data_IF_008093115773
#
_entry.id   IF_008093115773
#
_cell.length_a   1.000
_cell.length_b   1.000
_cell.length_c   1.000
_cell.angle_alpha   90.00
_cell.angle_beta   90.00
_cell.angle_gamma   90.00
#
_symmetry.space_group_name_H-M   'P 1'
#
loop_
_entity.id
_entity.type
_entity.pdbx_description
1 polymer ?
#
# COMPACT_ATOMS: atom_id res chain seq x y z
N UNK A 1 -22.53 -33.46 -3.95
CA UNK A 1 -22.92 -31.59 -3.25
C UNK A 1 -21.62 -31.17 -3.56
N UNK A 2 -21.44 -30.00 -4.62
CA UNK A 2 -20.25 -29.23 -5.23
C UNK A 2 -20.69 -28.36 -4.10
N UNK A 3 -19.47 -28.42 -2.84
CA UNK A 3 -19.23 -26.59 -2.70
C UNK A 3 -18.70 -25.56 -3.81
N UNK A 4 -19.68 -25.10 -3.23
CA UNK A 4 -19.49 -24.15 -4.00
C UNK A 4 -17.92 -23.16 -3.63
N UNK A 5 -16.98 -23.31 -4.32
CA UNK A 5 -15.38 -23.02 -4.57
C UNK A 5 -15.84 -21.16 -4.34
N UNK A 6 -15.91 -20.81 -2.89
CA UNK A 6 -16.03 -19.58 -2.85
C UNK A 6 -14.88 -18.65 -3.28
N UNK A 7 -14.62 -18.32 -3.93
CA UNK A 7 -13.79 -17.17 -4.54
C UNK A 7 -12.72 -16.15 -4.15
N UNK A 8 -12.36 -16.94 -3.18
CA UNK A 8 -10.65 -16.42 -2.93
C UNK A 8 -10.07 -15.39 -3.86
N UNK A 9 -10.49 -14.28 -3.08
CA UNK A 9 -9.51 -13.12 -3.16
C UNK A 9 -7.69 -12.90 -3.46
N UNK A 10 -7.65 -12.45 -5.07
CA UNK A 10 -6.21 -12.25 -5.36
C UNK A 10 -5.81 -10.94 -5.14
N UNK A 11 -4.61 -11.06 -4.34
CA UNK A 11 -3.91 -9.51 -3.72
C UNK A 11 -3.17 -8.90 -5.33
N UNK A 12 -4.02 -7.44 -5.58
CA UNK A 12 -3.59 -6.78 -6.58
C UNK A 12 -2.00 -6.84 -6.64
N UNK A 13 -1.50 -6.86 -5.52
CA UNK A 13 0.31 -6.58 -5.51
C UNK A 13 1.00 -7.72 -5.51
N UNK A 14 1.04 -8.94 -5.15
CA UNK A 14 1.61 -9.79 -4.85
C UNK A 14 1.28 -11.10 -5.91
N UNK A 15 -0.13 -10.70 -6.17
CA UNK A 15 -0.79 -11.53 -7.16
C UNK A 15 -1.25 -13.35 -6.23
N UNK A 16 -1.15 -13.15 -4.74
CA UNK A 16 -1.00 -14.61 -4.26
C UNK A 16 -3.00 -14.43 -3.92
N UNK A 17 -3.06 -15.63 -3.58
CA UNK A 17 -4.37 -16.12 -3.11
C UNK A 17 -4.56 -15.09 -1.61
N UNK A 18 -5.77 -14.55 -1.05
CA UNK A 18 -5.61 -13.70 0.23
C UNK A 18 -6.78 -14.41 1.02
N UNK A 19 -6.43 -15.18 1.79
CA UNK A 19 -7.66 -15.36 2.93
C UNK A 19 -8.37 -13.83 3.45
N UNK A 20 -9.65 -13.92 3.26
CA UNK A 20 -10.53 -12.50 3.97
C UNK A 20 -10.30 -11.84 5.47
N UNK A 21 -9.39 -13.25 5.75
CA UNK A 21 -9.10 -12.16 7.22
C UNK A 21 -7.76 -11.63 7.57
N UNK A 22 -6.73 -11.69 6.08
CA UNK A 22 -5.96 -11.15 5.66
C UNK A 22 -5.59 -9.99 4.60
N UNK A 23 -6.92 -9.88 4.33
CA UNK A 23 -7.11 -8.44 3.84
C UNK A 23 -6.62 -7.29 4.42
N UNK A 24 -6.50 -6.35 4.03
CA UNK A 24 -6.08 -4.46 4.42
C UNK A 24 -6.26 -3.97 4.05
N UNK A 25 -7.18 -4.01 2.62
CA UNK A 25 -7.20 -3.00 2.14
C UNK A 25 -8.09 -3.47 0.63
N UNK A 26 -9.53 -2.93 0.75
CA UNK A 26 -10.80 -3.28 -0.49
C UNK A 26 -11.03 -1.93 -1.08
N UNK A 27 -10.91 -2.29 -2.15
CA UNK A 27 -11.60 -0.57 -3.00
C UNK A 27 -12.09 -1.75 -4.47
N UNK A 28 -13.63 -1.29 -4.91
CA UNK A 28 -13.89 -2.88 -5.84
C UNK A 28 -13.52 -3.77 -6.10
N UNK A 29 -12.41 -4.22 -6.92
CA UNK A 29 -12.10 -5.14 -7.24
C UNK A 29 -11.02 -5.41 -6.59
N UNK A 30 -10.05 -4.28 -6.36
CA UNK A 30 -8.71 -4.46 -5.64
C UNK A 30 -8.91 -4.84 -4.51
N UNK A 31 -8.75 -5.90 -3.83
CA UNK A 31 -7.43 -6.51 -2.81
C UNK A 31 -6.23 -6.53 -2.35
N UNK A 32 -5.55 -5.92 -1.08
CA UNK A 32 -4.57 -6.01 -1.07
C UNK A 32 -4.60 -6.63 0.40
N UNK A 33 -3.35 -7.64 0.50
CA UNK A 33 -3.26 -7.95 1.61
C UNK A 33 -2.72 -7.55 2.71
N UNK A 34 -2.30 -7.86 3.94
CA UNK A 34 -1.47 -7.11 4.98
C UNK A 34 -0.37 -6.70 5.14
N UNK A 35 0.46 -8.00 3.90
CA UNK A 35 1.90 -7.59 3.85
C UNK A 35 2.18 -6.64 3.27
N UNK A 36 1.75 -6.54 1.88
CA UNK A 36 1.50 -6.07 0.65
C UNK A 36 0.75 -4.23 0.79
N UNK A 37 0.05 -4.44 2.03
CA UNK A 37 -1.19 -2.95 2.13
C UNK A 37 -0.12 -1.85 2.43
N UNK A 38 1.08 -1.69 3.74
CA UNK A 38 2.59 -0.76 3.90
C UNK A 38 2.47 0.17 2.30
N UNK A 39 3.05 -0.57 1.76
CA UNK A 39 3.87 -0.66 0.17
C UNK A 39 2.87 0.01 -0.62
N UNK A 40 1.48 -0.42 -0.89
CA UNK A 40 0.15 -0.16 -1.66
C UNK A 40 0.06 1.68 -1.16
N UNK A 41 -0.54 1.31 -0.03
CA UNK A 41 -0.51 2.70 0.52
C UNK A 41 0.17 4.24 0.51
N UNK A 42 1.88 4.02 0.85
CA UNK A 42 2.58 4.78 0.49
C UNK A 42 2.49 5.22 -1.16
N UNK A 43 2.26 3.86 -2.27
CA UNK A 43 2.24 4.62 -3.73
C UNK A 43 1.03 5.23 -3.91
N UNK A 44 -0.18 4.84 -3.22
CA UNK A 44 -1.23 5.16 -4.28
C UNK A 44 -2.18 5.82 -3.50
N UNK A 45 -1.97 5.95 -1.97
CA UNK A 45 -3.38 6.35 -1.09
C UNK A 45 -2.27 8.20 -0.19
N UNK A 46 -1.27 7.60 -0.10
CA UNK A 46 -0.90 8.53 1.08
C UNK A 46 -0.51 9.81 0.38
N UNK A 47 -1.41 10.45 0.30
CA UNK A 47 -1.50 12.23 -0.44
C UNK A 47 0.31 13.12 0.30
N UNK A 48 0.46 12.52 1.11
CA UNK A 48 1.32 13.78 1.94
C UNK A 48 2.64 12.94 1.36
N UNK A 49 2.72 11.46 0.40
CA UNK A 49 3.84 11.42 -0.13
C UNK A 49 4.32 12.38 -1.19
N UNK A 50 3.13 12.97 -1.85
CA UNK A 50 3.63 13.49 -2.96
C UNK A 50 4.18 15.02 -3.01
N UNK A 51 3.47 15.43 -1.62
CA UNK A 51 4.30 16.72 -1.01
C UNK A 51 5.45 17.16 -0.67
N UNK A 52 5.97 15.47 0.10
CA UNK A 52 7.60 15.15 0.47
C UNK A 52 8.10 14.91 -1.23
N UNK A 53 8.15 14.34 -2.46
CA UNK A 53 8.63 14.16 -2.99
C UNK A 53 8.94 15.76 -4.07
N UNK A 54 7.88 16.69 -3.85
CA UNK A 54 8.27 18.27 -4.28
C UNK A 54 9.13 19.09 -2.86
N UNK A 55 9.63 18.18 -2.50
CA UNK A 55 10.42 18.74 -1.15
C UNK A 55 10.08 19.44 0.20
N UNK A 56 8.31 19.28 0.37
CA UNK A 56 7.88 19.70 1.64
C UNK A 56 8.00 18.41 2.68
N UNK A 57 8.55 18.87 4.03
CA UNK A 57 7.99 18.16 5.03
C UNK A 57 6.70 18.44 6.38
N UNK A 58 6.05 18.09 5.72
CA UNK A 58 4.25 17.86 6.45
C UNK A 58 4.55 17.74 7.68
N UNK A 59 3.34 17.76 8.55
CA UNK A 59 3.94 17.48 10.27
C UNK A 59 3.00 15.61 10.31
N UNK A 60 1.80 15.58 9.27
CA UNK A 60 1.16 14.75 8.85
C UNK A 60 1.68 13.44 9.05
N UNK A 61 2.68 13.79 7.90
CA UNK A 61 4.40 12.56 8.07
C UNK A 61 4.70 11.74 8.99
N UNK A 62 4.93 13.06 9.96
CA UNK A 62 5.42 12.13 10.96
C UNK A 62 4.89 11.63 12.30
N UNK A 63 3.37 11.85 11.83
CA UNK A 63 2.31 10.82 12.70
C UNK A 63 2.11 9.42 12.01
N UNK A 64 2.54 9.04 10.84
CA UNK A 64 2.10 8.29 9.91
C UNK A 64 2.47 7.03 10.06
N UNK A 65 1.83 5.79 10.32
CA UNK A 65 2.04 4.54 10.49
C UNK A 65 2.78 4.32 9.95
N UNK A 66 3.44 4.52 8.72
CA UNK A 66 3.97 3.82 7.57
C UNK A 66 4.88 5.03 7.53
N UNK A 67 5.55 6.10 8.23
CA UNK A 67 6.54 6.97 7.75
C UNK A 67 7.75 6.01 7.64
N UNK A 68 8.36 5.04 8.54
CA UNK A 68 10.07 4.16 7.74
C UNK A 68 9.77 3.94 6.54
N UNK A 69 8.19 3.26 6.30
CA UNK A 69 8.58 3.01 4.37
C UNK A 69 8.23 3.87 3.81
N UNK A 70 7.48 5.22 4.10
CA UNK A 70 7.19 6.68 3.21
C UNK A 70 8.58 7.10 3.09
N UNK A 71 9.42 7.15 4.30
CA UNK A 71 11.18 7.77 4.03
C UNK A 71 11.37 7.06 3.15
N UNK A 72 12.03 5.95 2.98
CA UNK A 72 12.54 4.96 2.19
C UNK A 72 12.34 5.10 0.87
N UNK A 73 10.85 5.37 0.79
CA UNK A 73 10.41 5.44 -0.74
C UNK A 73 10.46 6.75 -0.83
N UNK A 74 10.17 7.73 -0.74
CA UNK A 74 11.02 9.59 -1.09
C UNK A 74 12.29 9.40 -1.43
N UNK A 75 13.49 8.44 -0.57
CA UNK A 75 14.59 8.55 -0.65
C UNK A 75 15.02 8.07 -2.10
N UNK A 76 14.15 6.86 -2.33
CA UNK A 76 14.47 5.93 -3.63
C UNK A 76 14.00 7.03 -4.95
N UNK A 77 12.99 7.34 -4.52
CA UNK A 77 12.07 7.80 -5.79
C UNK A 77 12.63 9.03 -6.42
N UNK A 78 13.10 10.36 -5.10
CA UNK A 78 13.81 11.23 -5.47
C UNK A 78 15.56 10.85 -6.17
N UNK A 79 16.32 9.91 -5.42
CA UNK A 79 17.40 9.32 -6.27
C UNK A 79 17.61 8.98 -7.56
N UNK A 80 15.90 8.53 -8.42
CA UNK A 80 15.94 7.91 -9.15
C UNK A 80 15.88 8.99 -10.66
N UNK A 81 15.27 9.91 -9.80
CA UNK A 81 14.86 11.28 -10.54
C UNK A 81 16.27 12.25 -10.98
N UNK A 82 17.03 12.27 -9.95
CA UNK A 82 18.40 13.24 -10.43
C UNK A 82 19.28 12.05 -11.27
#
# INVERSE_FOLDING_TARGET
MRYLRLSVPYCAVCGREVNFKNVAYIRENIFVCKDCFPQYYIKNLCRVVERRLRGENPLACNFCTFKKQCDNYVAKTVKSLS
#
